data_IF_186200530737
#
_entry.id   IF_186200530737
#
_cell.length_a   1.000
_cell.length_b   1.000
_cell.length_c   1.000
_cell.angle_alpha   90.00
_cell.angle_beta   90.00
_cell.angle_gamma   90.00
#
_symmetry.space_group_name_H-M   'P 1'
#
loop_
_entity.id
_entity.type
_entity.pdbx_description
1 polymer ?
#
# COMPACT_ATOMS: atom_id res chain seq x y z
N UNK A 1 -8.87 94.99 -41.45
CA UNK A 1 -8.98 93.55 -41.21
C UNK A 1 -8.16 92.35 -41.86
N UNK A 2 -8.17 91.62 -40.78
CA UNK A 2 -7.18 90.06 -41.41
C UNK A 2 -5.78 90.28 -41.16
N UNK A 3 -5.19 90.26 -39.81
CA UNK A 3 -4.07 89.63 -39.48
C UNK A 3 -3.97 88.78 -37.96
N UNK A 4 -4.97 87.86 -38.15
CA UNK A 4 -5.19 86.73 -36.44
C UNK A 4 -4.56 85.58 -37.34
N UNK A 5 -4.04 85.34 -38.28
CA UNK A 5 -4.04 83.88 -38.76
C UNK A 5 -2.75 83.11 -38.37
N UNK A 6 -1.56 84.01 -37.78
CA UNK A 6 -0.32 83.19 -37.40
C UNK A 6 -0.33 82.67 -35.62
N UNK A 7 -1.90 83.39 -34.71
CA UNK A 7 -1.90 82.72 -33.56
C UNK A 7 -2.89 81.41 -33.29
N UNK A 8 -3.87 81.39 -34.34
CA UNK A 8 -4.34 80.05 -34.72
C UNK A 8 -3.69 78.54 -34.51
N UNK A 9 -2.48 79.42 -35.67
CA UNK A 9 -1.56 78.15 -36.02
C UNK A 9 -0.30 77.73 -35.06
N UNK A 10 0.03 78.61 -34.23
CA UNK A 10 1.02 78.53 -33.28
C UNK A 10 -0.13 77.59 -31.99
N UNK A 11 -1.16 78.09 -31.99
CA UNK A 11 -1.92 77.40 -31.23
C UNK A 11 -2.62 75.52 -32.07
N UNK A 12 -2.40 75.27 -32.81
CA UNK A 12 -2.87 73.82 -33.32
C UNK A 12 -1.33 73.12 -33.08
N UNK A 13 -0.49 73.35 -33.52
CA UNK A 13 0.62 72.88 -33.11
C UNK A 13 0.96 72.85 -31.70
N UNK A 14 0.69 73.35 -30.89
CA UNK A 14 1.13 73.05 -28.99
C UNK A 14 -0.29 71.70 -28.73
N UNK A 15 -1.70 71.98 -29.17
CA UNK A 15 -2.45 70.68 -29.17
C UNK A 15 -2.12 69.60 -29.95
N UNK A 16 -1.29 68.96 -31.27
CA UNK A 16 -1.03 68.63 -31.60
C UNK A 16 0.01 67.45 -31.07
N UNK A 17 1.51 68.59 -30.23
CA UNK A 17 2.55 68.31 -29.05
C UNK A 17 2.04 67.72 -28.37
N UNK A 18 0.99 68.32 -27.64
CA UNK A 18 0.75 67.46 -26.47
C UNK A 18 -0.25 66.33 -26.14
N UNK A 19 -1.25 66.06 -27.52
CA UNK A 19 -1.93 64.67 -27.83
C UNK A 19 -0.74 63.95 -28.32
N UNK A 20 0.51 64.20 -28.98
CA UNK A 20 1.13 63.10 -28.77
C UNK A 20 2.31 62.38 -28.13
N UNK A 21 2.38 63.72 -27.03
CA UNK A 21 2.72 63.44 -25.70
C UNK A 21 2.06 62.18 -24.51
N UNK A 22 0.86 63.21 -24.33
CA UNK A 22 -0.48 62.08 -24.17
C UNK A 22 -0.37 60.77 -24.31
N UNK A 23 -0.50 60.71 -25.23
CA UNK A 23 -0.47 59.35 -26.53
C UNK A 23 0.85 58.34 -25.70
N UNK A 24 2.31 58.83 -26.16
CA UNK A 24 3.76 58.93 -25.20
C UNK A 24 3.34 58.54 -24.14
N UNK A 25 2.84 58.78 -23.00
CA UNK A 25 2.90 58.37 -21.55
C UNK A 25 2.14 57.24 -21.25
N UNK A 26 0.63 57.10 -22.16
CA UNK A 26 -0.12 56.10 -21.90
C UNK A 26 0.40 54.77 -22.56
N UNK A 27 2.00 54.92 -23.23
CA UNK A 27 2.07 53.40 -23.18
C UNK A 27 3.10 52.63 -22.62
N UNK A 28 3.16 53.60 -21.16
CA UNK A 28 4.35 53.29 -20.53
C UNK A 28 3.98 52.85 -19.01
N UNK A 29 2.48 52.65 -18.95
CA UNK A 29 1.87 52.35 -17.75
C UNK A 29 1.32 51.06 -18.16
N UNK A 30 1.32 50.01 -19.05
CA UNK A 30 1.26 48.62 -19.30
C UNK A 30 1.85 47.48 -19.15
N UNK A 31 3.14 47.92 -19.00
CA UNK A 31 4.28 46.94 -18.07
C UNK A 31 5.25 46.83 -16.95
N UNK A 32 3.98 46.45 -15.61
CA UNK A 32 5.11 45.51 -14.83
C UNK A 32 4.30 44.12 -14.45
N UNK A 33 3.89 43.61 -15.38
CA UNK A 33 3.58 42.23 -15.22
C UNK A 33 4.14 41.59 -13.74
N UNK A 34 4.14 41.15 -12.69
CA UNK A 34 4.30 40.97 -11.56
C UNK A 34 5.74 39.58 -11.62
N UNK A 35 6.99 40.47 -10.99
CA UNK A 35 8.18 40.09 -10.99
C UNK A 35 8.11 38.98 -9.84
N UNK A 36 7.78 37.88 -10.00
CA UNK A 36 7.66 36.85 -8.80
C UNK A 36 9.38 35.99 -8.91
N UNK A 37 9.98 36.52 -7.60
CA UNK A 37 11.34 35.96 -7.54
C UNK A 37 10.82 34.10 -6.86
N UNK A 38 10.82 33.57 -8.14
CA UNK A 38 11.10 32.19 -7.37
C UNK A 38 11.50 30.89 -7.54
N UNK A 39 12.50 30.17 -6.80
CA UNK A 39 13.23 29.40 -7.07
C UNK A 39 12.75 27.82 -6.39
N UNK A 40 12.75 26.90 -7.38
CA UNK A 40 12.05 26.01 -7.06
C UNK A 40 13.26 24.54 -7.37
N UNK A 41 13.19 23.77 -6.48
CA UNK A 41 13.68 22.57 -6.97
C UNK A 41 13.03 21.11 -6.47
N UNK A 42 13.18 19.81 -7.28
CA UNK A 42 12.72 19.05 -7.47
C UNK A 42 13.60 18.18 -6.54
N UNK A 43 13.90 17.60 -5.71
CA UNK A 43 14.53 15.90 -5.24
C UNK A 43 14.15 15.06 -4.85
N UNK A 44 15.07 13.81 -5.81
CA UNK A 44 14.23 12.23 -5.63
C UNK A 44 15.16 11.92 -4.17
N UNK A 45 14.54 11.29 -3.79
CA UNK A 45 15.29 10.22 -2.16
C UNK A 45 15.07 9.06 -2.89
N UNK A 46 16.36 8.38 -2.91
CA UNK A 46 16.48 6.74 -2.91
C UNK A 46 17.25 6.36 -1.77
N UNK A 47 16.10 5.42 -1.19
CA UNK A 47 16.98 4.25 -0.32
C UNK A 47 17.23 2.93 -0.21
N UNK A 48 17.62 2.21 -0.40
CA UNK A 48 17.78 0.92 -0.39
C UNK A 48 18.26 0.21 1.23
N UNK A 49 17.53 -0.40 1.46
CA UNK A 49 17.81 -1.39 2.77
C UNK A 49 17.52 -2.87 2.74
N UNK A 50 18.97 -3.30 3.39
CA UNK A 50 18.71 -4.73 3.50
C UNK A 50 17.62 -5.05 4.40
N UNK A 51 16.74 -6.39 4.04
CA UNK A 51 16.01 -6.83 5.09
C UNK A 51 16.56 -7.16 6.14
N UNK A 52 15.50 -7.02 7.05
CA UNK A 52 16.05 -7.56 8.94
C UNK A 52 15.65 -8.28 9.31
N UNK A 53 14.18 -8.87 8.83
CA UNK A 53 13.28 -9.68 9.87
C UNK A 53 12.77 -10.50 8.59
N UNK A 54 12.58 -11.57 8.57
CA UNK A 54 11.77 -12.89 7.91
C UNK A 54 10.66 -13.10 8.26
N UNK A 55 9.45 -13.47 8.01
CA UNK A 55 8.05 -13.69 8.45
C UNK A 55 7.77 -15.41 7.69
N UNK A 56 7.60 -16.03 8.60
CA UNK A 56 7.49 -17.14 7.77
C UNK A 56 5.54 -17.75 8.22
N UNK A 57 5.21 -17.91 7.41
CA UNK A 57 3.92 -18.78 8.01
C UNK A 57 3.99 -20.43 7.84
N UNK A 58 3.68 -21.03 8.94
CA UNK A 58 3.21 -21.91 9.09
C UNK A 58 2.13 -22.67 9.26
N UNK A 59 1.77 -23.95 8.83
CA UNK A 59 -0.09 -24.30 8.57
C UNK A 59 0.05 -25.64 8.97
N UNK A 60 -0.64 -25.87 10.10
CA UNK A 60 -0.47 -27.34 10.87
C UNK A 60 -2.08 -28.12 10.26
N UNK A 61 -2.05 -28.72 9.33
CA UNK A 61 -3.19 -29.67 8.84
C UNK A 61 -3.54 -30.63 9.79
N UNK A 62 -4.64 -31.03 10.55
CA UNK A 62 -4.86 -32.28 11.32
C UNK A 62 -6.19 -33.28 10.55
N UNK A 63 -6.51 -34.24 10.51
CA UNK A 63 -7.57 -34.65 10.16
C UNK A 63 -7.82 -36.09 11.34
N UNK A 64 -8.85 -35.96 11.79
CA UNK A 64 -9.67 -37.26 12.63
C UNK A 64 -10.92 -37.54 12.40
N UNK A 65 -11.70 -38.90 13.10
CA UNK A 65 -12.50 -39.18 12.94
C UNK A 65 -13.71 -37.63 14.14
N UNK A 66 -13.24 -37.26 14.86
CA UNK A 66 -14.16 -36.49 15.51
C UNK A 66 -13.60 -35.30 15.57
N UNK A 67 -14.16 -34.27 15.65
CA UNK A 67 -13.86 -32.50 15.76
C UNK A 67 -12.82 -32.74 16.89
N UNK A 68 -13.39 -33.48 18.22
CA UNK A 68 -12.43 -33.30 19.50
C UNK A 68 -10.67 -33.87 19.13
N UNK A 69 -10.98 -34.93 18.43
CA UNK A 69 -9.92 -36.05 18.24
C UNK A 69 -8.92 -34.76 17.69
N UNK A 70 -9.34 -34.43 16.41
CA UNK A 70 -8.70 -33.43 15.34
C UNK A 70 -8.27 -31.84 16.02
N UNK A 71 -8.87 -31.60 16.78
CA UNK A 71 -8.13 -30.34 17.94
C UNK A 71 -7.42 -31.03 18.84
N UNK A 72 -7.39 -31.57 19.60
CA UNK A 72 -6.21 -32.11 20.70
C UNK A 72 -5.05 -32.64 20.00
N UNK A 73 -5.25 -33.59 18.86
CA UNK A 73 -3.90 -33.79 18.11
C UNK A 73 -3.06 -32.67 17.62
N UNK A 74 -3.91 -31.52 16.92
CA UNK A 74 -3.05 -30.58 16.44
C UNK A 74 -2.88 -29.30 17.52
N UNK A 75 -3.34 -29.24 18.57
CA UNK A 75 -2.77 -28.56 19.97
C UNK A 75 -1.58 -29.42 19.91
N UNK A 76 -1.03 -30.67 20.42
CA UNK A 76 -0.28 -31.61 20.53
C UNK A 76 0.72 -31.28 19.92
N UNK A 77 0.50 -30.93 18.10
CA UNK A 77 1.52 -30.68 17.02
C UNK A 77 2.20 -28.94 17.41
N UNK A 78 1.04 -28.40 17.63
CA UNK A 78 1.32 -27.20 18.21
C UNK A 78 2.35 -26.68 18.91
N UNK A 79 2.32 -27.38 19.91
CA UNK A 79 3.24 -27.37 21.26
C UNK A 79 4.56 -27.85 20.93
N UNK A 80 4.88 -29.22 20.43
CA UNK A 80 6.00 -29.18 19.35
C UNK A 80 6.46 -28.72 18.54
N UNK A 81 5.55 -27.87 17.88
CA UNK A 81 6.14 -26.88 16.66
C UNK A 81 7.19 -25.49 17.97
N UNK A 82 5.91 -25.08 18.82
CA UNK A 82 6.30 -24.07 19.88
C UNK A 82 7.74 -24.26 20.42
N UNK A 83 7.99 -25.52 20.90
CA UNK A 83 8.93 -26.28 21.74
C UNK A 83 10.15 -26.25 20.87
N UNK A 84 10.22 -26.94 19.68
CA UNK A 84 11.44 -26.80 18.68
C UNK A 84 12.05 -25.34 18.13
N UNK A 85 10.39 -24.19 17.87
CA UNK A 85 10.92 -23.06 17.82
C UNK A 85 12.10 -22.08 19.15
N UNK A 86 11.21 -22.37 19.90
CA UNK A 86 11.98 -22.15 21.29
C UNK A 86 13.62 -22.54 21.61
N UNK A 87 13.29 -24.02 20.68
CA UNK A 87 15.25 -24.64 20.85
C UNK A 87 16.16 -23.70 19.96
N UNK A 88 15.71 -23.27 18.58
CA UNK A 88 16.36 -22.47 17.88
C UNK A 88 16.20 -21.11 18.20
N UNK A 89 16.15 -20.62 19.46
CA UNK A 89 16.14 -19.33 19.78
C UNK A 89 15.23 -18.40 19.35
N UNK A 90 14.03 -18.68 18.58
CA UNK A 90 12.90 -17.64 18.76
C UNK A 90 12.15 -17.60 20.04
N UNK A 91 11.75 -15.97 20.37
CA UNK A 91 11.30 -15.83 21.20
C UNK A 91 9.54 -16.56 20.94
N UNK A 92 8.61 -16.67 22.12
CA UNK A 92 7.47 -17.16 21.96
C UNK A 92 6.79 -15.66 21.50
N UNK A 93 7.13 -14.40 22.02
CA UNK A 93 6.87 -13.09 20.98
C UNK A 93 6.38 -13.36 20.09
N UNK A 94 7.13 -13.38 19.27
CA UNK A 94 7.49 -13.93 17.70
C UNK A 94 7.07 -14.32 17.19
N UNK A 95 6.19 -15.73 17.99
CA UNK A 95 5.41 -16.79 17.10
C UNK A 95 4.00 -16.25 17.51
N UNK A 96 2.98 -16.19 16.66
CA UNK A 96 1.67 -16.08 16.51
C UNK A 96 0.81 -16.76 15.74
N UNK A 97 -0.36 -17.71 16.49
CA UNK A 97 -1.32 -17.89 15.42
C UNK A 97 -2.39 -16.97 14.84
N UNK A 98 -2.31 -17.00 13.45
CA UNK A 98 -3.10 -16.44 13.09
C UNK A 98 -4.40 -16.56 12.73
N UNK A 99 -4.59 -18.13 12.34
CA UNK A 99 -5.66 -18.52 11.64
C UNK A 99 -6.17 -20.25 12.00
N UNK A 100 -7.77 -19.97 12.67
CA UNK A 100 -7.92 -21.45 13.23
C UNK A 100 -8.92 -21.47 12.36
N UNK A 101 -9.08 -22.77 11.96
CA UNK A 101 -10.80 -23.23 11.63
C UNK A 101 -10.82 -24.68 11.37
N UNK A 102 -11.98 -24.98 11.85
CA UNK A 102 -12.58 -26.94 11.79
C UNK A 102 -13.55 -26.54 10.81
N UNK A 103 -13.19 -27.97 10.01
CA UNK A 103 -14.72 -28.56 9.24
C UNK A 103 -14.79 -30.09 8.48
N UNK A 104 -15.64 -30.30 8.53
CA UNK A 104 -16.26 -31.63 7.99
C UNK A 104 -16.22 -32.13 7.07
N UNK A 105 -15.06 -32.83 7.12
CA UNK A 105 -14.91 -33.72 5.64
C UNK A 105 -15.94 -34.76 5.61
N UNK A 106 -16.27 -34.30 4.15
CA UNK A 106 -17.69 -35.19 3.23
C UNK A 106 -17.09 -35.90 2.63
N UNK A 107 -17.77 -37.51 2.35
CA UNK A 107 -17.60 -38.12 1.31
C UNK A 107 -18.65 -37.87 0.61
N UNK A 108 -18.37 -38.02 -0.93
CA UNK A 108 -19.71 -38.14 -1.97
C UNK A 108 -19.91 -39.44 -2.32
N UNK A 109 -20.61 -40.17 -2.64
CA UNK A 109 -20.35 -41.51 -3.68
C UNK A 109 -19.95 -40.87 -5.20
N UNK A 110 -19.63 -41.54 -6.01
CA UNK A 110 -19.06 -41.26 -7.54
C UNK A 110 -20.34 -42.11 -8.23
N UNK A 111 -20.65 -41.53 -8.58
CA UNK A 111 -21.67 -41.67 -10.18
C UNK A 111 -20.89 -43.11 -10.85
N UNK A 112 -22.23 -44.07 -11.13
CA UNK A 112 -23.36 -44.32 -11.15
C UNK A 112 -24.24 -44.81 -9.82
N UNK A 113 -23.46 -44.98 -8.74
CA UNK A 113 -23.77 -45.35 -7.22
C UNK A 113 -24.61 -44.00 -6.68
N UNK A 114 -24.49 -43.03 -6.98
CA UNK A 114 -25.19 -41.91 -6.72
C UNK A 114 -26.89 -42.18 -7.04
N UNK A 115 -27.87 -42.62 -6.14
CA UNK A 115 -29.24 -42.83 -5.89
C UNK A 115 -29.65 -41.82 -4.49
N UNK A 116 -31.21 -41.57 -4.71
CA UNK A 116 -31.61 -40.77 -3.48
C UNK A 116 -31.15 -41.48 -2.45
N UNK A 117 -30.86 -42.22 -1.75
CA UNK A 117 -30.46 -42.86 -0.46
C UNK A 117 -29.43 -42.52 -0.29
N UNK A 118 -28.15 -41.95 -1.31
CA UNK A 118 -26.38 -41.70 -0.90
C UNK A 118 -26.33 -40.13 -0.98
N UNK A 119 -26.90 -39.60 0.61
CA UNK A 119 -26.46 -38.49 0.97
C UNK A 119 -25.04 -38.60 1.71
N UNK A 120 -24.41 -36.99 1.16
CA UNK A 120 -22.87 -36.97 1.81
C UNK A 120 -23.07 -37.52 2.99
N UNK A 121 -22.06 -38.16 3.22
CA UNK A 121 -21.86 -38.49 4.77
C UNK A 121 -20.60 -37.98 5.49
N UNK A 122 -20.62 -37.50 6.56
CA UNK A 122 -19.49 -36.84 7.34
C UNK A 122 -18.32 -37.91 7.54
N UNK A 123 -16.95 -37.97 6.62
CA UNK A 123 -16.22 -38.89 7.26
C UNK A 123 -14.85 -38.65 8.23
N UNK A 124 -15.10 -37.20 8.63
CA UNK A 124 -13.86 -36.78 9.87
C UNK A 124 -14.18 -35.24 9.72
N UNK A 125 -13.38 -34.95 10.54
CA UNK A 125 -13.14 -33.42 10.45
C UNK A 125 -11.44 -33.14 10.26
N UNK A 126 -11.39 -32.14 9.56
CA UNK A 126 -9.61 -30.96 9.45
C UNK A 126 -9.66 -30.16 10.31
N UNK A 127 -8.85 -30.10 11.37
CA UNK A 127 -8.28 -28.26 11.63
C UNK A 127 -7.13 -28.50 10.67
N UNK A 128 -7.31 -27.07 10.94
CA UNK A 128 -6.54 -25.87 10.19
C UNK A 128 -6.23 -24.76 11.15
N UNK A 129 -4.86 -24.64 11.10
CA UNK A 129 -4.42 -23.96 11.91
C UNK A 129 -2.77 -23.17 11.00
N UNK A 130 -2.89 -21.69 11.36
CA UNK A 130 -2.12 -21.34 10.48
C UNK A 130 -1.33 -20.31 12.10
N UNK A 131 -0.12 -20.56 11.52
CA UNK A 131 1.32 -19.99 12.76
C UNK A 131 2.24 -19.05 11.93
N UNK A 132 2.10 -17.94 12.49
CA UNK A 132 3.31 -16.63 11.81
C UNK A 132 4.57 -16.80 12.40
N UNK A 133 5.82 -16.99 12.17
CA UNK A 133 6.79 -16.99 12.60
C UNK A 133 7.55 -15.72 12.36
N UNK A 134 8.14 -14.89 13.44
CA UNK A 134 8.81 -13.66 12.89
C UNK A 134 10.43 -13.98 13.39
N UNK A 135 11.27 -14.45 12.32
CA UNK A 135 12.42 -14.35 12.65
C UNK A 135 13.44 -13.07 12.50
N UNK A 136 14.04 -12.94 13.73
CA UNK A 136 14.94 -11.67 13.30
C UNK A 136 16.29 -11.58 12.90
N UNK A 137 16.81 -13.19 13.24
CA UNK A 137 18.17 -13.30 12.17
C UNK A 137 18.09 -14.32 11.18
N UNK A 138 18.42 -13.25 10.10
CA UNK A 138 18.12 -14.33 8.90
C UNK A 138 19.03 -15.26 8.38
N UNK A 139 20.29 -15.62 9.30
CA UNK A 139 20.82 -16.76 9.19
C UNK A 139 20.43 -18.00 9.69
N UNK A 140 19.82 -17.95 11.06
CA UNK A 140 18.78 -18.81 10.95
C UNK A 140 17.57 -19.35 10.68
N UNK A 141 17.03 -18.53 8.94
CA UNK A 141 16.05 -19.01 8.55
C UNK A 141 16.25 -20.23 7.94
N UNK A 142 17.29 -20.77 7.09
CA UNK A 142 17.79 -21.80 6.68
C UNK A 142 17.13 -23.05 7.69
N UNK A 143 17.50 -23.29 8.68
CA UNK A 143 17.42 -24.02 9.97
C UNK A 143 16.08 -24.33 10.57
N UNK A 144 15.07 -23.12 9.91
CA UNK A 144 13.88 -23.45 10.60
C UNK A 144 13.07 -23.96 9.30
N UNK A 145 13.49 -23.87 7.87
CA UNK A 145 12.43 -24.37 6.75
C UNK A 145 13.53 -25.46 6.76
N UNK A 146 14.30 -25.87 6.69
CA UNK A 146 15.00 -27.58 6.56
C UNK A 146 14.20 -28.85 7.44
#
# INVERSE_FOLDING_TARGET
>A
MNNCKPLVWSGAVALGVLSLFLLVQTNHTLQTATTTNTVSFAGEGKVLAKPDVAIVNLTILTEAKTSKEAQDENSAKSNKLIEFLEGQGIDEKDVKTTGYNISPQYYYPPYPQRNENNTPRITGYRVNQTIQVKIRDLEMTDDVLD
#
